data_IF_427558993434
#
_entry.id   IF_427558993434
#
_cell.length_a   1.000
_cell.length_b   1.000
_cell.length_c   1.000
_cell.angle_alpha   90.00
_cell.angle_beta   90.00
_cell.angle_gamma   90.00
#
_symmetry.space_group_name_H-M   'P 1'
#
loop_
_entity.id
_entity.type
_entity.pdbx_description
1 polymer ?
#
# COMPACT_ATOMS: atom_id res chain seq x y z
N UNK A 1 4.89 75.68 4.33
CA UNK A 1 5.49 76.17 6.09
C UNK A 1 5.93 74.44 6.25
N UNK A 2 6.44 74.43 6.78
CA UNK A 2 7.63 73.35 7.46
C UNK A 2 7.48 71.97 7.24
N UNK A 3 8.42 71.39 6.02
CA UNK A 3 10.16 71.05 6.57
C UNK A 3 9.80 69.74 7.20
N UNK A 4 11.12 68.96 6.78
CA UNK A 4 11.80 67.93 7.26
C UNK A 4 11.68 66.50 6.49
N UNK A 5 12.51 66.08 5.51
CA UNK A 5 14.44 66.27 5.27
C UNK A 5 14.93 65.48 6.39
N UNK A 6 15.36 64.23 6.03
CA UNK A 6 17.09 63.75 6.18
C UNK A 6 17.27 62.66 4.94
N UNK A 7 18.37 63.32 4.20
CA UNK A 7 19.02 61.99 3.19
C UNK A 7 20.16 61.67 4.13
N UNK A 8 20.95 60.62 3.86
CA UNK A 8 22.01 60.54 3.08
C UNK A 8 22.63 59.66 2.99
N UNK A 9 23.38 59.10 1.37
CA UNK A 9 24.78 58.01 1.32
C UNK A 9 24.22 56.93 1.59
N UNK A 10 25.06 55.66 0.65
CA UNK A 10 25.92 56.20 -0.59
C UNK A 10 26.35 55.18 -0.93
N UNK A 11 26.11 54.21 -2.21
CA UNK A 11 27.51 54.26 -3.36
C UNK A 11 28.60 53.87 -3.23
N UNK A 12 29.21 52.62 -3.69
CA UNK A 12 30.28 52.49 -4.47
C UNK A 12 30.16 50.46 -5.15
N UNK A 13 29.87 49.34 -6.25
CA UNK A 13 30.09 50.11 -7.37
C UNK A 13 31.95 49.79 -7.46
N UNK A 14 31.83 48.21 -8.39
CA UNK A 14 33.11 48.12 -9.28
C UNK A 14 33.95 46.99 -8.92
N UNK A 15 33.49 45.47 -9.28
CA UNK A 15 34.00 45.02 -10.59
C UNK A 15 34.88 44.66 -11.27
N UNK A 16 35.29 43.07 -11.55
CA UNK A 16 36.04 42.21 -12.24
C UNK A 16 37.27 42.14 -12.21
N UNK A 17 37.94 41.24 -12.11
CA UNK A 17 38.53 40.25 -13.50
C UNK A 17 38.83 39.15 -13.17
N UNK A 18 38.44 38.07 -14.02
CA UNK A 18 39.30 36.40 -14.18
C UNK A 18 40.46 37.05 -15.49
N UNK A 19 41.32 35.85 -15.18
CA UNK A 19 42.34 35.26 -15.99
C UNK A 19 43.33 34.49 -15.39
N UNK A 20 43.45 33.51 -16.29
CA UNK A 20 44.64 32.52 -15.74
C UNK A 20 46.03 32.57 -15.80
N UNK A 21 47.17 32.34 -14.89
CA UNK A 21 48.40 31.68 -15.26
C UNK A 21 49.17 31.21 -14.09
N UNK A 22 49.40 29.87 -14.08
CA UNK A 22 50.74 29.32 -14.09
C UNK A 22 52.01 29.38 -13.37
N UNK A 23 52.38 28.93 -12.84
CA UNK A 23 53.94 28.47 -12.26
C UNK A 23 54.85 28.78 -11.24
N UNK A 24 55.28 28.16 -10.41
CA UNK A 24 56.93 28.23 -9.49
C UNK A 24 56.95 29.07 -7.87
N UNK A 25 57.57 28.61 -7.00
CA UNK A 25 58.25 27.77 -6.97
C UNK A 25 58.20 27.42 -5.11
N UNK A 26 58.89 26.44 -4.67
CA UNK A 26 59.64 25.88 -3.87
C UNK A 26 59.40 26.66 -2.37
N UNK A 27 59.19 25.93 -1.35
CA UNK A 27 60.21 25.34 -0.32
C UNK A 27 59.04 24.79 1.04
N UNK A 28 58.76 23.39 0.81
CA UNK A 28 59.85 22.99 1.91
C UNK A 28 59.93 23.24 3.76
N UNK A 29 58.74 22.93 4.15
CA UNK A 29 59.00 21.89 5.89
C UNK A 29 57.92 21.30 5.68
N UNK A 30 58.32 19.11 5.91
CA UNK A 30 57.97 18.50 6.65
C UNK A 30 57.82 18.42 7.98
N UNK A 31 56.38 17.59 8.43
CA UNK A 31 56.35 17.34 9.73
C UNK A 31 55.34 17.79 10.18
N UNK A 32 53.96 16.87 10.08
CA UNK A 32 52.97 16.31 10.79
C UNK A 32 51.88 15.93 9.67
N UNK A 33 52.03 14.46 8.90
CA UNK A 33 51.20 14.28 8.30
C UNK A 33 51.13 12.29 8.75
N UNK A 34 51.81 11.83 9.87
CA UNK A 34 51.40 10.50 10.18
C UNK A 34 50.56 10.16 11.01
N UNK A 35 49.93 11.43 12.05
CA UNK A 35 48.94 10.60 13.05
C UNK A 35 47.92 11.04 12.56
N UNK A 36 47.34 11.75 11.18
CA UNK A 36 46.10 12.08 10.53
C UNK A 36 45.56 10.58 9.47
N UNK A 37 46.57 9.51 9.85
CA UNK A 37 46.49 8.21 8.81
C UNK A 37 45.72 7.07 9.42
N UNK A 38 45.99 7.32 10.81
CA UNK A 38 45.86 5.89 11.87
C UNK A 38 44.39 6.52 12.72
N UNK A 39 43.70 7.41 12.43
CA UNK A 39 42.24 8.06 13.06
C UNK A 39 41.30 7.40 12.87
N UNK A 40 41.39 7.31 11.32
CA UNK A 40 40.34 6.98 9.59
C UNK A 40 40.15 5.46 9.84
N UNK A 41 40.87 4.43 10.26
CA UNK A 41 40.64 3.12 10.62
C UNK A 41 39.51 2.24 11.72
N UNK A 42 39.53 3.48 12.24
CA UNK A 42 38.64 2.83 13.57
C UNK A 42 37.32 3.13 13.72
N UNK A 43 36.67 4.26 12.75
CA UNK A 43 35.20 4.57 11.89
C UNK A 43 34.36 4.28 11.17
N UNK A 44 35.30 2.85 10.52
CA UNK A 44 34.23 1.84 9.56
C UNK A 44 33.18 1.22 10.54
N UNK A 45 32.96 1.35 11.34
CA UNK A 45 31.95 0.75 12.26
C UNK A 45 30.64 1.36 11.60
N UNK A 46 29.74 0.14 10.84
CA UNK A 46 28.12 -0.66 10.91
C UNK A 46 27.41 1.27 10.15
N UNK A 47 28.05 2.26 9.51
CA UNK A 47 26.89 2.77 8.90
C UNK A 47 26.18 1.93 7.75
N UNK A 48 24.74 1.73 8.56
CA UNK A 48 23.79 0.88 7.72
C UNK A 48 23.49 1.29 6.24
N UNK A 49 23.72 0.41 5.47
CA UNK A 49 23.82 1.30 3.88
C UNK A 49 21.55 0.79 3.85
N UNK A 50 20.84 1.59 4.69
CA UNK A 50 19.40 1.62 4.82
C UNK A 50 19.22 2.66 3.43
N UNK A 51 19.08 2.82 2.37
CA UNK A 51 18.40 3.54 1.00
C UNK A 51 16.77 3.31 1.10
N UNK A 52 16.44 4.72 1.28
CA UNK A 52 14.99 4.76 0.90
C UNK A 52 14.85 4.85 -0.87
N UNK A 53 14.29 3.71 -1.06
CA UNK A 53 14.24 3.63 -2.60
C UNK A 53 13.07 3.78 -3.25
N UNK A 54 12.25 3.69 -2.54
CA UNK A 54 10.73 4.52 -2.81
C UNK A 54 9.94 5.26 -1.48
N UNK A 55 9.31 6.38 -2.19
CA UNK A 55 8.78 7.22 -1.34
C UNK A 55 7.25 7.82 -1.52
N UNK A 56 6.33 7.43 -1.92
CA UNK A 56 5.25 7.04 -2.46
C UNK A 56 3.98 7.87 -1.66
N UNK A 57 3.75 8.84 -1.93
CA UNK A 57 2.46 9.66 -0.90
C UNK A 57 1.84 9.81 -1.96
N UNK A 58 0.56 9.35 -1.64
CA UNK A 58 -0.82 9.28 -2.11
C UNK A 58 -2.05 10.82 -1.58
N UNK A 59 -1.24 11.73 -0.82
CA UNK A 59 -1.90 12.62 -0.13
C UNK A 59 -2.23 13.65 -1.25
N UNK A 60 -1.03 13.67 -2.21
CA UNK A 60 -0.79 14.98 -2.77
C UNK A 60 -0.50 14.14 -4.58
N UNK A 61 -1.05 14.54 -5.39
CA UNK A 61 -0.83 14.25 -7.44
C UNK A 61 -2.27 14.71 -7.69
N UNK A 62 -1.73 14.27 -8.97
CA UNK A 62 -3.31 14.53 -9.81
C UNK A 62 -4.02 13.23 -10.01
N UNK A 63 -5.38 13.22 -9.75
CA UNK A 63 -6.07 11.95 -9.74
C UNK A 63 -6.43 11.74 -11.42
N UNK A 64 -5.57 10.51 -11.89
CA UNK A 64 -5.36 10.24 -13.03
C UNK A 64 -6.46 9.45 -13.66
N UNK A 65 -6.82 9.50 -14.59
CA UNK A 65 -8.08 8.32 -15.01
C UNK A 65 -7.29 7.39 -16.42
N UNK A 66 -8.05 7.19 -17.12
CA UNK A 66 -7.80 6.25 -17.75
C UNK A 66 -7.44 4.16 -17.82
N UNK A 67 -7.74 4.11 -16.64
CA UNK A 67 -7.09 2.94 -15.58
C UNK A 67 -7.66 1.43 -16.26
N UNK A 68 -9.14 1.93 -17.11
CA UNK A 68 -9.74 1.44 -17.48
C UNK A 68 -11.28 0.50 -17.07
N UNK A 69 -11.12 0.98 -15.70
CA UNK A 69 -12.50 1.16 -14.69
C UNK A 69 -13.52 2.29 -14.83
N UNK A 70 -14.33 2.40 -14.70
CA UNK A 70 -14.96 3.66 -14.42
C UNK A 70 -16.13 3.06 -12.95
N UNK A 71 -16.48 4.39 -12.74
CA UNK A 71 -17.45 4.12 -11.64
C UNK A 71 -18.77 5.29 -11.59
N UNK A 72 -19.66 5.00 -11.17
CA UNK A 72 -21.11 6.09 -10.90
C UNK A 72 -21.18 6.45 -10.17
N UNK A 73 -21.37 7.84 -9.54
CA UNK A 73 -21.59 8.20 -8.43
C UNK A 73 -22.67 9.38 -8.74
N UNK A 74 -23.62 9.50 -7.14
CA UNK A 74 -24.87 10.12 -7.18
C UNK A 74 -24.67 12.11 -6.83
N UNK A 75 -24.87 12.86 -8.00
CA UNK A 75 -24.74 14.48 -8.36
C UNK A 75 -25.98 14.48 -7.54
N UNK A 76 -26.97 14.71 -7.43
CA UNK A 76 -28.02 14.61 -6.94
C UNK A 76 -29.06 14.19 -6.13
N UNK A 77 -30.23 14.43 -5.28
CA UNK A 77 -31.04 13.67 -4.35
C UNK A 77 -31.84 13.19 -5.44
N UNK A 78 -32.22 13.85 -6.78
CA UNK A 78 -32.67 13.66 -7.48
C UNK A 78 -32.72 12.37 -8.52
N UNK A 79 -31.16 11.75 -8.03
CA UNK A 79 -31.10 10.72 -9.16
C UNK A 79 -30.23 11.16 -9.86
N UNK A 80 -29.84 11.99 -10.61
CA UNK A 80 -28.78 12.09 -11.37
C UNK A 80 -27.45 11.68 -10.98
N UNK A 81 -27.01 10.66 -12.03
CA UNK A 81 -25.69 10.03 -11.59
C UNK A 81 -24.86 11.04 -12.79
N UNK A 82 -23.04 10.73 -12.32
CA UNK A 82 -22.13 11.40 -13.18
C UNK A 82 -20.96 10.06 -13.13
N UNK A 83 -20.44 9.68 -14.08
CA UNK A 83 -20.07 8.39 -14.56
C UNK A 83 -18.35 9.34 -14.58
N UNK A 84 -17.05 8.75 -13.83
CA UNK A 84 -16.24 8.71 -13.62
C UNK A 84 -15.30 7.68 -14.16
N UNK A 85 -14.13 7.92 -14.25
CA UNK A 85 -12.68 7.14 -14.66
C UNK A 85 -11.62 7.10 -13.61
N UNK A 86 -11.70 8.35 -12.41
CA UNK A 86 -10.91 8.65 -11.53
C UNK A 86 -10.53 7.67 -10.86
N UNK A 87 -10.32 6.32 -10.70
CA UNK A 87 -10.16 4.88 -10.08
C UNK A 87 -8.84 4.35 -10.84
N UNK A 88 -8.32 3.65 -9.94
CA UNK A 88 -7.50 2.69 -10.23
C UNK A 88 -7.84 1.27 -11.03
N UNK A 89 -7.61 0.83 -12.34
CA UNK A 89 -8.15 -0.78 -12.44
C UNK A 89 -7.01 -1.32 -13.38
N UNK A 90 -7.31 -2.02 -14.22
CA UNK A 90 -6.38 -3.06 -14.83
C UNK A 90 -5.29 -2.57 -15.57
N UNK A 91 -5.57 -1.34 -16.09
CA UNK A 91 -4.36 -0.34 -16.84
C UNK A 91 -3.56 0.75 -16.38
N UNK A 92 -2.18 0.82 -16.24
CA UNK A 92 -1.21 1.64 -15.31
C UNK A 92 -1.76 2.62 -15.74
N UNK A 93 -1.77 3.11 -14.51
CA UNK A 93 -1.72 5.15 -14.10
C UNK A 93 -0.65 5.38 -13.17
N UNK A 94 0.11 6.79 -13.89
CA UNK A 94 1.34 7.11 -13.45
C UNK A 94 0.75 7.82 -11.79
N UNK A 95 1.57 7.80 -10.81
CA UNK A 95 1.25 8.47 -9.40
C UNK A 95 2.71 8.80 -8.96
N UNK A 96 2.59 9.48 -9.42
CA UNK A 96 4.29 10.22 -8.96
C UNK A 96 5.70 9.62 -8.93
N UNK A 97 5.62 9.27 -10.40
CA UNK A 97 6.27 8.28 -11.02
C UNK A 97 6.56 6.98 -10.81
N UNK A 98 5.49 6.46 -10.13
CA UNK A 98 5.02 5.20 -10.05
C UNK A 98 3.90 5.26 -10.87
N UNK A 99 4.30 3.25 -11.82
CA UNK A 99 2.82 3.32 -12.29
C UNK A 99 2.29 1.97 -11.40
N UNK A 100 0.53 2.43 -11.55
CA UNK A 100 -0.28 1.88 -10.47
C UNK A 100 -1.39 1.12 -10.87
N UNK A 101 -1.30 0.08 -10.65
CA UNK A 101 -3.44 -0.87 -11.17
C UNK A 101 -3.70 -0.72 -10.20
N UNK A 102 -5.16 -1.18 -9.97
CA UNK A 102 -6.50 -1.48 -9.39
C UNK A 102 -7.35 -3.11 -9.72
N UNK A 103 -7.75 -3.26 -8.91
CA UNK A 103 -8.13 -4.34 -8.78
C UNK A 103 -9.71 -3.88 -7.79
N UNK A 104 -10.59 -4.28 -8.44
CA UNK A 104 -11.92 -3.46 -7.59
C UNK A 104 -12.20 -2.16 -7.68
N UNK A 105 -11.75 -1.07 -8.39
CA UNK A 105 -11.60 0.12 -8.29
C UNK A 105 -11.44 1.01 -7.18
N UNK A 106 -10.24 0.44 -6.66
CA UNK A 106 -9.69 1.42 -5.50
C UNK A 106 -9.68 2.86 -6.32
N UNK A 107 -9.93 3.50 -5.25
CA UNK A 107 -10.14 5.23 -5.75
C UNK A 107 -8.96 5.87 -4.89
N UNK A 108 -8.64 7.58 -4.93
CA UNK A 108 -8.37 8.34 -4.40
C UNK A 108 -9.46 9.01 -4.77
N UNK A 109 -9.22 9.60 -3.38
CA UNK A 109 -10.77 11.14 -3.08
C UNK A 109 -10.99 11.69 -3.99
N UNK A 110 -11.53 11.68 -4.87
CA UNK A 110 -12.21 12.79 -6.36
C UNK A 110 -12.65 13.36 -5.88
N UNK A 111 -12.66 14.97 -6.01
CA UNK A 111 -13.60 16.41 -6.25
C UNK A 111 -14.61 16.80 -5.47
N UNK A 112 -15.07 15.72 -4.08
CA UNK A 112 -16.06 15.76 -3.56
C UNK A 112 -15.27 16.87 -1.94
N UNK A 113 -15.83 17.87 -1.95
CA UNK A 113 -16.21 19.17 -0.59
C UNK A 113 -16.48 18.15 0.67
N UNK A 114 -15.68 17.79 1.60
CA UNK A 114 -16.00 17.14 2.98
C UNK A 114 -15.87 15.67 3.06
N UNK A 115 -15.39 15.35 2.20
CA UNK A 115 -14.56 13.67 2.56
C UNK A 115 -13.29 13.54 3.25
N UNK A 116 -13.42 12.78 4.26
CA UNK A 116 -12.05 13.01 5.04
C UNK A 116 -10.68 12.29 4.97
N UNK A 117 -10.73 11.57 3.56
CA UNK A 117 -9.64 10.34 3.12
C UNK A 117 -8.76 11.09 2.68
N UNK A 118 -7.40 10.90 2.42
CA UNK A 118 -6.97 11.29 1.47
C UNK A 118 -5.27 11.04 0.46
N UNK A 119 -5.53 9.68 0.73
CA UNK A 119 -5.03 8.59 0.15
C UNK A 119 -5.75 7.74 -0.63
N UNK A 120 -5.62 6.34 -1.28
CA UNK A 120 -6.02 5.41 -2.15
C UNK A 120 -7.24 4.36 -1.11
N UNK A 121 -8.41 4.30 -1.38
CA UNK A 121 -9.17 3.68 -0.83
C UNK A 121 -9.10 2.15 -0.94
N UNK A 122 -9.24 1.33 -0.40
CA UNK A 122 -9.94 -0.20 -0.86
C UNK A 122 -10.89 -0.36 0.89
N UNK A 123 -11.56 -1.41 0.27
CA UNK A 123 -12.75 -1.97 0.93
C UNK A 123 -12.68 -3.60 1.18
N UNK A 124 -12.91 -3.65 2.22
CA UNK A 124 -12.93 -4.94 2.89
C UNK A 124 -14.65 -5.33 3.03
N UNK A 125 -15.05 -6.54 2.67
CA UNK A 125 -16.32 -6.85 3.15
C UNK A 125 -16.86 -8.21 3.57
N UNK A 126 -17.44 -8.83 4.21
CA UNK A 126 -18.15 -10.41 4.35
C UNK A 126 -19.60 -9.97 4.67
N UNK A 127 -20.47 -11.02 4.21
CA UNK A 127 -21.75 -10.35 4.54
C UNK A 127 -22.89 -12.38 3.88
N UNK A 128 -23.23 -12.98 4.96
CA UNK A 128 -24.10 -13.83 4.57
C UNK A 128 -24.84 -13.31 3.28
N UNK A 129 -25.01 -14.18 2.26
CA UNK A 129 -26.07 -13.89 0.99
C UNK A 129 -26.76 -15.68 0.72
N UNK A 130 -27.88 -15.76 0.85
CA UNK A 130 -28.76 -16.99 0.55
C UNK A 130 -28.54 -17.23 -1.09
N UNK A 131 -28.22 -17.93 -1.44
CA UNK A 131 -28.30 -18.91 -2.49
C UNK A 131 -28.88 -20.13 -2.62
N UNK A 132 -29.77 -20.30 -3.70
CA UNK A 132 -30.93 -21.42 -4.20
C UNK A 132 -29.75 -22.09 -5.35
N UNK A 133 -29.57 -23.76 -4.58
CA UNK A 133 -28.97 -24.50 -5.03
C UNK A 133 -29.58 -25.70 -5.58
N UNK A 134 -30.41 -26.16 -6.35
CA UNK A 134 -30.83 -27.29 -6.47
C UNK A 134 -32.44 -27.42 -5.85
N UNK A 135 -32.55 -26.20 -4.85
CA UNK A 135 -34.15 -26.64 -4.30
C UNK A 135 -33.86 -26.15 -2.94
N UNK A 136 -32.45 -26.31 -2.29
CA UNK A 136 -32.19 -26.24 -1.30
C UNK A 136 -31.35 -24.79 -1.08
N UNK A 137 -31.82 -24.04 0.20
CA UNK A 137 -30.76 -22.75 0.62
C UNK A 137 -29.76 -23.03 1.18
N UNK A 138 -28.76 -22.36 0.94
CA UNK A 138 -27.49 -22.42 0.95
C UNK A 138 -27.33 -21.02 1.75
N UNK A 139 -26.28 -20.88 2.29
CA UNK A 139 -25.56 -19.67 2.78
C UNK A 139 -23.91 -19.75 2.15
N UNK A 140 -23.52 -18.49 1.43
CA UNK A 140 -22.98 -18.18 0.89
C UNK A 140 -22.01 -16.94 1.52
N UNK A 141 -20.84 -16.49 1.27
CA UNK A 141 -20.66 -15.38 1.20
C UNK A 141 -20.27 -14.48 0.17
N UNK A 142 -20.99 -13.39 0.53
CA UNK A 142 -20.88 -11.98 -0.47
C UNK A 142 -19.34 -11.36 -0.04
N UNK A 143 -18.64 -11.75 -0.61
CA UNK A 143 -17.28 -11.39 0.08
C UNK A 143 -17.13 -9.57 -1.09
N UNK A 144 -16.37 -8.76 -0.60
CA UNK A 144 -15.33 -7.71 -1.24
C UNK A 144 -13.96 -7.61 -0.45
N UNK A 145 -13.33 -7.66 -1.72
CA UNK A 145 -11.98 -7.05 -1.71
C UNK A 145 -11.28 -6.25 -2.21
N UNK A 146 -10.34 -5.39 -2.54
CA UNK A 146 -9.47 -4.41 -3.05
C UNK A 146 -7.89 -4.77 -3.40
N UNK A 147 -7.70 -4.24 -4.19
CA UNK A 147 -6.16 -4.66 -4.29
C UNK A 147 -5.43 -3.29 -5.11
N UNK A 148 -4.29 -3.18 -4.61
CA UNK A 148 -3.24 -2.05 -5.76
C UNK A 148 -2.15 -3.14 -6.05
N UNK A 149 -1.66 -2.61 -7.32
CA UNK A 149 -0.54 -3.60 -7.81
C UNK A 149 0.58 -2.11 -8.39
N UNK A 150 1.73 -2.16 -7.44
CA UNK A 150 3.01 -1.15 -7.67
C UNK A 150 3.93 -1.12 -8.42
N UNK A 151 4.01 -0.90 -9.52
CA UNK A 151 5.43 -1.78 -10.36
C UNK A 151 6.76 -0.99 -9.78
N UNK A 152 7.73 -1.71 -9.67
CA UNK A 152 9.08 -2.02 -8.41
C UNK A 152 9.98 -2.68 -8.97
N UNK A 153 11.30 -2.29 -9.62
CA UNK A 153 12.05 -3.25 -9.18
C UNK A 153 13.02 -4.14 -8.36
N UNK A 154 12.26 -4.83 -7.94
CA UNK A 154 12.88 -5.22 -6.65
C UNK A 154 13.99 -6.51 -6.98
N UNK A 155 15.49 -6.29 -6.55
CA UNK A 155 16.66 -6.69 -6.88
C UNK A 155 16.78 -7.99 -6.04
N UNK A 156 17.59 -9.27 -6.84
CA UNK A 156 17.68 -10.12 -5.76
C UNK A 156 18.83 -9.74 -4.78
N UNK A 157 19.42 -10.66 -3.67
CA UNK A 157 20.14 -10.52 -2.43
C UNK A 157 19.87 -8.96 -2.13
N UNK A 158 18.66 -8.90 -1.67
CA UNK A 158 18.55 -7.73 -1.02
C UNK A 158 16.96 -7.61 -0.26
N UNK A 159 17.55 -7.42 1.20
CA UNK A 159 16.10 -6.77 2.17
C UNK A 159 15.14 -5.78 1.95
N UNK A 160 13.98 -5.46 1.80
CA UNK A 160 13.20 -4.45 1.77
C UNK A 160 12.19 -4.35 2.89
N UNK A 161 12.31 -3.08 3.63
CA UNK A 161 11.56 -3.06 4.68
C UNK A 161 10.43 -1.90 3.83
N UNK A 162 9.36 -2.48 3.70
CA UNK A 162 7.97 -1.89 3.14
C UNK A 162 7.38 -1.54 4.37
N UNK A 163 6.91 -0.04 4.33
CA UNK A 163 6.32 0.52 5.33
C UNK A 163 4.86 1.16 4.79
N UNK A 164 3.61 0.64 4.99
CA UNK A 164 1.96 1.61 4.73
C UNK A 164 1.73 2.06 5.94
N UNK A 165 1.69 3.79 5.42
CA UNK A 165 0.98 4.47 6.33
C UNK A 165 -0.63 4.88 5.89
N UNK A 166 -1.42 4.55 6.59
CA UNK A 166 -2.55 4.08 6.01
C UNK A 166 -3.31 4.82 7.47
N UNK A 167 -4.77 4.85 6.88
CA UNK A 167 -6.27 4.94 7.49
C UNK A 167 -7.02 4.32 8.14
N UNK A 168 -7.25 3.37 8.79
CA UNK A 168 -8.32 2.17 9.01
C UNK A 168 -9.49 2.67 9.59
N UNK A 169 -10.84 2.36 8.81
CA UNK A 169 -11.89 2.90 9.39
C UNK A 169 -12.64 1.35 9.42
N UNK A 170 -13.66 0.60 10.29
CA UNK A 170 -14.12 -0.79 11.01
C UNK A 170 -15.74 0.63 10.69
N UNK A 171 -16.66 -0.06 9.55
CA UNK A 171 -18.24 0.74 9.68
C UNK A 171 -19.19 -0.21 9.99
N UNK A 172 -19.24 0.08 11.13
CA UNK A 172 -20.54 -0.71 12.31
C UNK A 172 -21.70 0.22 11.85
N UNK A 173 -22.44 -0.18 11.24
CA UNK A 173 -23.74 0.50 10.87
C UNK A 173 -25.06 0.22 12.12
N UNK A 174 -25.20 0.29 13.10
CA UNK A 174 -26.52 0.27 13.76
C UNK A 174 -27.55 1.24 13.63
N UNK A 175 -28.58 0.26 12.82
CA UNK A 175 -29.89 1.00 12.51
C UNK A 175 -30.60 1.71 13.74
N UNK A 176 -30.48 3.02 14.21
CA UNK A 176 -31.66 3.91 14.62
C UNK A 176 -32.23 3.83 13.94
N UNK A 177 -33.50 3.10 14.09
CA UNK A 177 -34.84 3.93 14.05
C UNK A 177 -35.35 5.21 14.07
N UNK A 178 -35.22 6.02 12.76
CA UNK A 178 -35.53 7.85 13.17
C UNK A 178 -36.39 7.84 13.89
N UNK A 179 -36.62 7.47 15.24
CA UNK A 179 -37.93 8.46 16.17
C UNK A 179 -38.29 9.97 15.93
N UNK A 180 -39.12 9.96 14.55
CA UNK A 180 -39.68 10.81 14.81
C UNK A 180 -39.95 11.99 13.06
N UNK A 181 -39.55 10.69 11.79
CA UNK A 181 -39.62 11.38 10.46
C UNK A 181 -39.43 10.03 9.75
N UNK A 182 -41.00 9.52 9.25
CA UNK A 182 -41.50 9.49 7.96
C UNK A 182 -40.91 8.34 7.58
N UNK A 183 -41.95 6.79 7.16
CA UNK A 183 -41.71 5.72 6.28
C UNK A 183 -40.78 5.91 5.28
N UNK A 184 -39.57 5.96 5.44
CA UNK A 184 -38.52 5.32 4.63
C UNK A 184 -37.83 4.83 4.79
N UNK A 185 -37.57 3.74 5.00
CA UNK A 185 -36.10 3.04 5.75
C UNK A 185 -35.12 3.00 3.99
N UNK A 186 -33.72 4.06 4.62
CA UNK A 186 -33.04 4.31 3.30
C UNK A 186 -32.61 3.01 3.55
N UNK A 187 -32.92 1.73 2.82
CA UNK A 187 -32.75 0.64 2.61
C UNK A 187 -30.86 0.30 2.52
N UNK A 188 -30.10 -0.11 2.77
CA UNK A 188 -29.01 -0.55 3.04
C UNK A 188 -28.18 0.06 4.07
N UNK A 189 -27.81 -0.81 5.25
CA UNK A 189 -26.34 -0.46 5.92
C UNK A 189 -26.47 -1.54 7.08
N UNK A 190 -25.75 -2.64 6.94
CA UNK A 190 -25.63 -3.76 8.01
C UNK A 190 -25.85 -3.29 9.77
N UNK A 191 -26.92 -4.46 10.20
CA UNK A 191 -27.24 -4.08 11.35
C UNK A 191 -26.37 -5.59 12.18
N UNK A 192 -25.07 -4.74 12.62
CA UNK A 192 -24.17 -5.29 13.28
C UNK A 192 -23.37 -4.73 14.59
N UNK A 193 -23.58 -5.00 15.79
CA UNK A 193 -23.03 -4.36 16.96
C UNK A 193 -21.26 -4.35 17.48
N UNK A 194 -20.95 -5.19 16.05
CA UNK A 194 -19.75 -5.34 16.09
C UNK A 194 -19.33 -5.98 14.79
N UNK A 195 -17.85 -5.65 14.25
CA UNK A 195 -17.53 -6.22 13.02
C UNK A 195 -16.84 -7.99 13.74
N UNK A 196 -17.55 -8.54 12.77
CA UNK A 196 -17.09 -10.45 13.23
C UNK A 196 -15.68 -10.64 12.50
N UNK A 197 -14.92 -10.22 11.57
CA UNK A 197 -14.03 -10.55 10.57
C UNK A 197 -13.01 -9.68 11.54
N UNK A 198 -11.81 -9.83 10.57
CA UNK A 198 -10.50 -8.63 10.94
C UNK A 198 -10.02 -8.19 9.42
N UNK A 199 -9.86 -6.86 9.71
CA UNK A 199 -9.30 -6.47 8.07
C UNK A 199 -7.95 -6.88 8.35
N UNK A 200 -7.17 -7.26 7.26
CA UNK A 200 -6.26 -8.20 7.07
C UNK A 200 -5.42 -7.46 5.67
N UNK A 201 -4.27 -6.62 5.53
CA UNK A 201 -3.01 -6.79 4.44
C UNK A 201 -2.89 -7.95 3.95
N UNK A 202 -2.38 -8.30 2.72
CA UNK A 202 -1.85 -9.19 1.98
C UNK A 202 -1.19 -8.46 1.30
N UNK A 203 0.79 -8.69 1.63
CA UNK A 203 1.33 -8.03 0.55
C UNK A 203 2.32 -9.07 0.11
N UNK A 204 2.34 -9.00 -1.63
CA UNK A 204 3.13 -9.74 -2.15
C UNK A 204 3.98 -9.10 -2.77
N UNK A 205 5.39 -9.84 -3.26
CA UNK A 205 6.10 -9.29 -4.44
C UNK A 205 5.87 -10.35 -5.50
N UNK A 206 5.85 -9.66 -6.71
CA UNK A 206 4.87 -10.80 -7.76
C UNK A 206 6.13 -9.97 -9.05
N UNK A 207 6.38 -11.54 -10.22
CA UNK A 207 7.08 -11.44 -11.34
C UNK A 207 6.41 -10.09 -12.23
N UNK A 208 4.98 -9.82 -12.16
CA UNK A 208 4.49 -9.39 -13.03
C UNK A 208 3.55 -8.25 -12.00
N UNK A 209 3.10 -6.88 -12.68
CA UNK A 209 2.62 -6.26 -12.30
C UNK A 209 0.79 -6.20 -12.04
N UNK A 210 0.55 -7.15 -12.69
CA UNK A 210 -0.91 -7.79 -13.28
C UNK A 210 -1.85 -8.33 -12.41
N UNK A 211 -2.56 -7.61 -11.52
CA UNK A 211 -3.55 -8.21 -10.63
C UNK A 211 -4.15 -9.15 -11.56
N UNK A 212 -3.96 -10.60 -11.07
CA UNK A 212 -4.60 -11.31 -11.79
C UNK A 212 -6.46 -11.90 -11.06
N UNK A 213 -7.30 -11.84 -12.32
CA UNK A 213 -9.17 -11.95 -11.78
C UNK A 213 -9.80 -12.00 -13.14
N UNK A 214 -10.97 -12.33 -13.24
CA UNK A 214 -11.91 -12.20 -13.94
C UNK A 214 -12.01 -11.06 -14.87
N UNK A 215 -12.64 -10.28 -13.45
CA UNK A 215 -13.52 -8.81 -13.59
C UNK A 215 -12.70 -7.90 -12.38
N UNK A 216 -11.56 -7.28 -12.75
CA UNK A 216 -11.33 -6.29 -12.19
C UNK A 216 -11.40 -4.65 -11.90
N UNK A 217 -12.90 -4.67 -12.99
CA UNK A 217 -13.93 -3.52 -13.11
C UNK A 217 -15.61 -3.69 -12.01
N UNK A 218 -15.43 -5.16 -11.43
CA UNK A 218 -16.61 -5.66 -10.34
C UNK A 218 -16.93 -4.28 -9.63
N UNK A 219 -18.14 -4.37 -9.23
CA UNK A 219 -19.04 -3.60 -8.10
C UNK A 219 -18.70 -4.71 -7.13
N UNK A 220 -18.39 -5.91 -6.97
CA UNK A 220 -18.67 -6.54 -5.88
C UNK A 220 -17.19 -7.47 -6.15
N UNK A 221 -16.02 -6.67 -6.12
CA UNK A 221 -14.52 -7.73 -6.65
C UNK A 221 -14.32 -8.62 -5.85
N UNK A 222 -13.77 -9.64 -6.12
CA UNK A 222 -13.34 -10.70 -4.83
C UNK A 222 -11.57 -10.80 -5.86
N UNK A 223 -10.44 -10.15 -4.95
CA UNK A 223 -9.26 -10.53 -4.99
C UNK A 223 -9.01 -12.24 -4.98
N UNK A 224 -8.59 -13.12 -5.64
CA UNK A 224 -8.16 -14.08 -5.48
C UNK A 224 -6.82 -14.20 -4.18
N UNK A 225 -7.04 -15.47 -2.85
CA UNK A 225 -6.91 -15.55 -1.97
C UNK A 225 -5.53 -16.01 -2.08
N UNK A 226 -5.23 -16.68 -2.99
CA UNK A 226 -3.91 -17.26 -3.74
C UNK A 226 -3.36 -16.27 -5.26
N UNK A 227 -2.34 -15.82 -5.43
CA UNK A 227 -1.47 -15.49 -6.46
C UNK A 227 -0.42 -16.68 -6.47
N UNK A 228 -0.23 -17.14 -7.75
CA UNK A 228 1.01 -17.85 -7.78
C UNK A 228 2.44 -17.97 -7.20
N UNK A 229 2.56 -16.48 -6.48
CA UNK A 229 3.40 -16.05 -5.67
C UNK A 229 3.44 -17.48 -4.89
N UNK A 230 5.19 -17.41 -4.81
CA UNK A 230 5.39 -18.31 -3.67
C UNK A 230 5.60 -17.45 -2.37
N UNK A 231 5.23 -18.68 -0.75
CA UNK A 231 5.05 -18.54 0.21
C UNK A 231 6.10 -17.57 0.50
N UNK A 232 7.19 -17.61 0.56
CA UNK A 232 8.88 -16.66 0.72
C UNK A 232 8.08 -15.21 0.11
N UNK A 233 7.57 -15.00 -0.63
CA UNK A 233 7.40 -13.24 -0.77
C UNK A 233 5.61 -13.40 -0.75
N UNK A 234 5.12 -13.61 0.11
CA UNK A 234 3.63 -12.87 0.64
C UNK A 234 4.26 -12.99 2.16
N UNK A 235 3.58 -11.62 2.90
CA UNK A 235 3.26 -11.46 4.01
C UNK A 235 1.90 -11.35 4.50
N UNK A 236 1.42 -11.50 5.70
CA UNK A 236 0.41 -10.90 5.76
C UNK A 236 0.31 -10.02 7.38
N UNK A 237 -0.39 -9.35 7.64
CA UNK A 237 -0.61 -8.58 8.82
C UNK A 237 -2.05 -8.18 9.25
N UNK A 238 -2.51 -8.33 10.41
CA UNK A 238 -3.97 -8.19 10.60
C UNK A 238 -3.81 -6.58 11.61
N UNK A 239 -4.72 -5.90 11.11
CA UNK A 239 -4.77 -5.13 11.82
C UNK A 239 -5.74 -5.44 13.42
N UNK A 240 -4.46 -4.62 14.78
CA UNK A 240 -5.44 -5.03 15.51
C UNK A 240 -6.20 -3.54 15.94
N UNK A 241 -7.46 -3.89 16.23
CA UNK A 241 -8.11 -2.82 16.95
C UNK A 241 -7.63 -2.31 17.82
N UNK A 242 -7.66 -1.05 18.31
CA UNK A 242 -7.06 -0.50 19.22
C UNK A 242 -8.44 0.22 20.26
N UNK A 243 -9.47 0.48 19.49
CA UNK A 243 -10.61 1.38 20.32
C UNK A 243 -12.48 0.96 19.27
N UNK A 244 -13.31 0.15 19.68
CA UNK A 244 -14.58 0.07 18.85
C UNK A 244 -14.82 1.70 18.01
N UNK A 245 -14.70 2.65 17.50
CA UNK A 245 -14.90 3.81 17.18
C UNK A 245 -13.84 3.96 16.12
N UNK A 246 -14.35 3.98 15.13
CA UNK A 246 -13.63 4.89 13.88
C UNK A 246 -12.15 5.68 13.82
N UNK A 247 -11.52 5.40 12.71
CA UNK A 247 -10.81 6.14 11.74
C UNK A 247 -9.40 6.31 12.85
N UNK A 248 -8.46 4.80 12.76
CA UNK A 248 -7.16 4.63 13.41
C UNK A 248 -6.24 4.73 12.51
N UNK A 249 -4.99 5.60 12.59
CA UNK A 249 -4.26 5.90 11.94
C UNK A 249 -3.38 4.50 12.26
N UNK A 250 -3.21 3.53 11.64
CA UNK A 250 -1.98 1.95 11.74
C UNK A 250 -0.65 2.65 10.04
N UNK A 251 0.29 2.37 11.20
CA UNK A 251 1.25 1.60 10.46
C UNK A 251 1.86 0.35 10.27
N UNK A 252 1.77 -0.01 9.23
CA UNK A 252 2.04 -1.64 8.72
C UNK A 252 3.71 -1.84 8.21
N UNK A 253 4.48 -2.34 8.93
CA UNK A 253 5.92 -2.76 8.15
C UNK A 253 6.13 -4.35 7.86
N UNK A 254 6.74 -4.79 7.10
CA UNK A 254 6.56 -5.71 6.22
C UNK A 254 7.93 -5.80 5.73
N UNK A 255 8.73 -7.06 5.85
CA UNK A 255 10.31 -7.22 5.76
C UNK A 255 10.25 -8.42 4.70
N UNK A 256 11.12 -8.13 3.72
CA UNK A 256 11.44 -9.07 2.58
C UNK A 256 12.70 -9.26 2.60
N UNK A 257 12.93 -10.46 2.42
CA UNK A 257 14.38 -10.67 2.13
C UNK A 257 14.11 -11.72 0.48
N UNK A 258 15.17 -10.85 -0.49
CA UNK A 258 14.79 -11.48 -1.81
C UNK A 258 15.75 -12.04 -2.68
N UNK A 259 15.64 -13.49 -3.11
CA UNK A 259 16.81 -14.24 -3.61
C UNK A 259 16.65 -14.55 -5.43
N UNK A 260 15.78 -13.65 -5.66
CA UNK A 260 15.25 -13.36 -6.85
C UNK A 260 14.73 -12.05 -7.85
N UNK A 261 14.72 -11.63 -8.62
CA UNK A 261 14.27 -10.34 -9.12
C UNK A 261 12.55 -10.51 -8.88
N UNK A 262 12.20 -9.41 -8.29
CA UNK A 262 10.71 -8.96 -8.35
C UNK A 262 10.18 -8.01 -9.50
N UNK A 263 9.54 -7.39 -10.00
CA UNK A 263 8.79 -6.37 -10.80
C UNK A 263 7.67 -5.50 -10.29
N UNK A 264 7.34 -5.73 -8.64
CA UNK A 264 5.95 -5.04 -9.07
C UNK A 264 5.54 -5.86 -7.05
N UNK A 265 4.82 -4.65 -6.02
CA UNK A 265 4.14 -5.21 -5.11
C UNK A 265 2.46 -5.42 -5.22
N UNK A 266 2.33 -5.95 -4.69
CA UNK A 266 0.78 -6.47 -4.47
C UNK A 266 0.69 -6.39 -2.95
N UNK A 267 -0.82 -5.26 -3.02
CA UNK A 267 -1.25 -4.69 -1.81
C UNK A 267 -2.62 -5.48 -1.86
N UNK A 268 -3.18 -6.00 -1.21
CA UNK A 268 -4.37 -6.92 -0.87
C UNK A 268 -5.27 -6.48 0.48
N UNK A 269 -6.26 -6.54 0.53
CA UNK A 269 -6.91 -5.89 1.78
C UNK A 269 -8.21 -6.62 1.43
N UNK A 270 -8.35 -8.02 2.60
CA UNK A 270 -8.70 -9.08 2.87
C UNK A 270 -9.48 -9.03 4.16
N UNK A 271 -10.92 -9.25 3.86
CA UNK A 271 -11.83 -9.47 5.38
C UNK A 271 -11.44 -10.80 5.62
N UNK A 272 -10.27 -11.35 6.55
CA UNK A 272 -10.16 -12.51 7.43
C UNK A 272 -10.68 -12.87 8.44
N UNK A 273 -11.59 -13.78 8.44
CA UNK A 273 -11.97 -14.52 9.45
C UNK A 273 -11.25 -14.77 10.98
N UNK A 274 -12.03 -14.51 12.06
CA UNK A 274 -11.71 -14.81 13.31
C UNK A 274 -11.12 -16.52 13.45
N UNK A 275 -10.00 -16.62 13.68
CA UNK A 275 -9.58 -18.28 13.54
C UNK A 275 -11.06 -18.76 14.93
N UNK A 276 -11.33 -20.46 14.45
CA UNK A 276 -11.84 -20.75 15.57
C UNK A 276 -14.05 -20.96 15.28
N UNK A 277 -14.50 -20.49 13.89
CA UNK A 277 -15.13 -20.47 14.02
C UNK A 277 -15.36 -21.81 12.71
N UNK A 278 -16.96 -21.62 12.44
CA UNK A 278 -17.56 -22.96 11.72
C UNK A 278 -17.41 -22.75 10.28
N UNK A 279 -16.89 -23.48 9.38
CA UNK A 279 -16.81 -22.97 7.84
C UNK A 279 -18.08 -22.97 7.50
N UNK A 280 -19.47 -23.05 7.59
CA UNK A 280 -20.95 -22.73 7.56
C UNK A 280 -20.78 -21.06 8.07
N UNK A 281 -20.24 -21.14 8.77
CA UNK A 281 -20.74 -19.03 9.31
C UNK A 281 -20.06 -18.52 8.85
N UNK A 282 -20.51 -17.18 7.96
CA UNK A 282 -20.30 -16.17 6.93
C UNK A 282 -20.07 -14.76 8.57
N UNK A 283 -18.90 -14.68 8.36
CA UNK A 283 -18.59 -13.39 9.39
C UNK A 283 -19.41 -12.37 8.94
N UNK A 284 -19.90 -11.01 9.77
CA UNK A 284 -20.12 -9.85 8.86
C UNK A 284 -19.78 -8.71 9.35
N UNK A 285 -18.59 -8.36 8.52
CA UNK A 285 -17.99 -7.10 8.57
C UNK A 285 -17.68 -6.63 7.28
N UNK A 286 -17.56 -4.86 7.66
CA UNK A 286 -17.47 -3.68 6.22
C UNK A 286 -16.22 -2.52 6.65
N UNK A 287 -15.12 -2.86 6.00
CA UNK A 287 -13.56 -2.27 6.21
C UNK A 287 -12.93 -1.32 5.39
N UNK A 288 -13.30 0.07 5.72
CA UNK A 288 -12.20 0.72 4.36
C UNK A 288 -10.83 0.93 5.26
N UNK A 289 -9.60 0.73 4.20
CA UNK A 289 -8.01 1.25 4.14
C UNK A 289 -7.98 2.38 3.79
N UNK A 290 -7.68 3.78 4.39
CA UNK A 290 -6.93 5.06 3.35
C UNK A 290 -5.28 5.00 3.18
N UNK A 291 -4.62 4.10 1.84
CA UNK A 291 -3.86 4.14 1.82
C UNK A 291 -3.24 5.36 1.60
N UNK A 292 -2.16 6.55 2.67
CA UNK A 292 -1.40 7.86 2.53
C UNK A 292 -0.43 8.08 1.88
N UNK A 293 0.54 6.68 2.35
CA UNK A 293 2.09 6.74 2.09
C UNK A 293 2.57 5.34 2.02
N UNK A 294 3.22 5.07 1.57
CA UNK A 294 4.23 3.95 1.37
C UNK A 294 5.44 4.31 0.65
N UNK A 295 6.48 3.49 1.75
CA UNK A 295 7.96 3.72 1.84
C UNK A 295 8.77 2.61 1.61
N UNK A 296 9.34 2.74 0.78
CA UNK A 296 10.38 1.31 0.60
C UNK A 296 11.76 1.63 0.99
N UNK A 297 12.46 0.75 2.04
CA UNK A 297 14.00 0.89 2.47
C UNK A 297 14.59 -0.53 1.83
N UNK A 298 15.35 0.00 1.43
CA UNK A 298 16.55 -1.09 1.24
C UNK A 298 17.55 -1.19 2.44
N UNK A 299 18.07 -1.97 2.48
CA UNK A 299 19.10 -3.17 3.26
C UNK A 299 19.64 -3.91 3.08
N UNK A 300 20.88 -4.25 3.28
CA UNK A 300 21.40 -5.74 3.03
C UNK A 300 20.82 -6.92 3.17
N UNK A 301 21.25 -7.63 2.92
CA UNK A 301 20.35 -9.14 2.83
C UNK A 301 20.27 -9.69 4.10
N UNK A 302 19.33 -10.25 4.46
CA UNK A 302 18.96 -10.63 6.11
C UNK A 302 18.41 -12.01 5.93
N UNK A 303 18.69 -13.58 5.64
CA UNK A 303 18.42 -14.44 6.11
C UNK A 303 16.81 -14.45 6.61
N UNK A 304 16.71 -14.03 7.82
CA UNK A 304 15.86 -13.80 8.95
C UNK A 304 14.24 -13.75 8.07
N UNK A 305 14.27 -12.94 7.34
CA UNK A 305 13.21 -12.35 6.44
C UNK A 305 13.04 -13.49 5.37
N UNK A 306 14.15 -14.59 4.86
CA UNK A 306 13.67 -15.04 3.65
C UNK A 306 13.12 -16.67 4.92
N UNK A 307 11.81 -16.99 3.59
CA UNK A 307 10.95 -18.07 4.02
C UNK A 307 11.61 -19.09 3.00
N UNK A 308 12.49 -20.05 2.86
CA UNK A 308 12.59 -21.15 2.27
C UNK A 308 11.63 -21.82 1.39
N UNK A 309 11.00 -22.23 0.52
CA UNK A 309 9.96 -22.80 -0.18
C UNK A 309 10.28 -24.37 1.27
N UNK A 310 9.23 -25.02 0.64
CA UNK A 310 9.56 -26.36 1.20
C UNK A 310 10.08 -26.96 0.46
N UNK A 311 10.95 -28.08 0.82
CA UNK A 311 11.69 -28.65 -0.34
C UNK A 311 10.62 -29.72 -0.93
N UNK A 312 11.11 -30.11 -2.06
CA UNK A 312 10.08 -30.86 -3.17
C UNK A 312 10.09 -32.46 -2.58
N UNK A 313 8.82 -32.28 -2.25
CA UNK A 313 7.61 -33.84 -1.78
C UNK A 313 8.66 -34.71 -2.82
N UNK A 314 9.04 -35.62 -2.08
CA UNK A 314 10.18 -36.70 -2.84
C UNK A 314 8.48 -37.67 -3.70
N UNK A 315 8.05 -37.47 -4.60
CA UNK A 315 6.94 -38.30 -5.10
C UNK A 315 8.05 -39.67 -5.55
N UNK A 316 9.27 -40.23 -4.76
CA UNK A 316 9.69 -41.49 -5.41
C UNK A 316 8.69 -42.40 -4.25
N UNK A 317 7.74 -43.51 -5.25
CA UNK A 317 7.21 -44.44 -4.52
C UNK A 317 7.64 -45.05 -4.06
N UNK A 318 9.18 -45.07 -3.58
CA UNK A 318 10.03 -46.47 -3.11
C UNK A 318 10.86 -45.54 -2.35
N UNK A 319 10.82 -45.42 -1.14
CA UNK A 319 12.04 -45.53 -0.27
C UNK A 319 12.32 -46.77 0.48
N UNK A 320 13.82 -47.79 -0.35
CA UNK A 320 14.37 -48.61 0.11
C UNK A 320 14.33 -49.63 -0.44
N UNK A 321 15.52 -50.40 -0.95
CA UNK A 321 15.45 -51.68 -1.31
C UNK A 321 14.26 -52.91 -0.96
N UNK A 322 13.09 -53.07 -1.93
CA UNK A 322 12.55 -54.05 -2.87
C UNK A 322 12.29 -53.55 -4.06
N UNK A 323 12.62 -54.73 -4.90
CA UNK A 323 12.23 -54.89 -6.03
C UNK A 323 10.80 -54.71 -6.31
N UNK A 324 10.05 -53.39 -7.75
CA UNK A 324 8.76 -53.85 -7.83
C UNK A 324 8.34 -54.93 -8.97
N UNK A 325 7.47 -55.56 -8.86
CA UNK A 325 6.90 -56.23 -9.60
C UNK A 325 6.93 -56.31 -11.57
#
# INVERSE_FOLDING_TARGET
>A
MNKKLFALLSVLLLTSCVTNDIVNEQNEDPITAEKALKSNQALVSNKSFDNVVMDLSFEKGIINEGSGCSFEYMISPNGSTYTSTACYGPNPVDQNGYLIRGYGKPMRASAMRGNPWRGVKLEAKNKPKEIINGGHTELANSERSNAISIEFPFQANVTYEITLSTRLTDYIKVIKSPSGLGNTPIADQYDIDKSEAFPTIDLQLVETPVIPGNDPCSNTPVVPSQFLAPPNYTRKQKAEKSTEWAHEEKTFTFYFSTKENKQAMLIKFLPEISNGRNPSYVPESYFWLDIRNIKIVQKPFDASYYIAPPPPINNNPCPGFRRCP
#
